data_IF_789840011988
#
_entry.id   IF_789840011988
#
_cell.length_a   1.000
_cell.length_b   1.000
_cell.length_c   1.000
_cell.angle_alpha   90.00
_cell.angle_beta   90.00
_cell.angle_gamma   90.00
#
_symmetry.space_group_name_H-M   'P 1'
#
loop_
_entity.id
_entity.type
_entity.pdbx_description
1 polymer ?
#
# COMPACT_ATOMS: atom_id res chain seq x y z
N UNK A 1 -28.20 33.87 8.89
CA UNK A 1 -28.18 32.08 9.78
C UNK A 1 -29.49 32.09 9.83
N UNK A 2 -30.29 31.41 8.71
CA UNK A 2 -31.05 30.60 9.31
C UNK A 2 -31.05 29.55 9.67
N UNK A 3 -30.56 28.81 10.04
CA UNK A 3 -30.35 27.50 10.23
C UNK A 3 -30.05 27.60 12.29
N UNK A 4 -29.78 28.64 12.34
CA UNK A 4 -29.39 29.20 14.03
C UNK A 4 -31.04 28.82 14.55
N UNK A 5 -32.24 29.08 14.09
CA UNK A 5 -33.55 29.42 14.82
C UNK A 5 -34.25 28.10 13.95
N UNK A 6 -33.66 27.34 13.65
CA UNK A 6 -34.93 26.03 13.35
C UNK A 6 -35.03 24.63 14.67
N UNK A 7 -36.48 24.50 14.64
CA UNK A 7 -36.33 24.13 16.20
C UNK A 7 -35.85 22.52 15.71
N UNK A 8 -35.82 22.03 14.14
CA UNK A 8 -35.20 20.77 13.93
C UNK A 8 -34.33 20.80 13.14
N UNK A 9 -33.21 20.03 12.69
CA UNK A 9 -32.01 20.14 12.07
C UNK A 9 -32.09 18.42 11.20
N UNK A 10 -32.16 18.21 10.29
CA UNK A 10 -32.15 16.59 9.34
C UNK A 10 -30.02 16.83 9.04
N UNK A 11 -29.93 15.78 9.97
CA UNK A 11 -28.56 14.91 9.33
C UNK A 11 -28.34 14.35 8.47
N UNK A 12 -27.62 14.29 7.30
CA UNK A 12 -27.37 13.13 6.37
C UNK A 12 -26.15 12.98 7.11
N UNK A 13 -25.79 11.14 6.09
CA UNK A 13 -23.92 10.53 6.08
C UNK A 13 -24.00 9.80 7.07
N UNK A 14 -24.63 9.57 8.31
CA UNK A 14 -24.64 9.43 9.52
C UNK A 14 -25.30 8.28 10.00
N UNK A 15 -25.03 7.16 10.70
CA UNK A 15 -26.20 5.97 10.60
C UNK A 15 -26.62 6.56 12.24
N UNK A 16 -28.24 5.88 12.40
CA UNK A 16 -28.77 6.08 13.81
C UNK A 16 -27.88 5.77 14.67
N UNK A 17 -27.43 4.71 14.84
CA UNK A 17 -26.90 4.09 15.94
C UNK A 17 -25.82 4.59 16.69
N UNK A 18 -24.33 5.01 15.07
CA UNK A 18 -23.77 5.86 15.44
C UNK A 18 -23.87 7.31 15.95
N UNK A 19 -24.65 7.69 15.27
CA UNK A 19 -25.20 9.34 16.34
C UNK A 19 -25.62 9.17 17.58
N UNK A 20 -26.48 8.17 17.82
CA UNK A 20 -27.04 7.61 19.21
C UNK A 20 -25.75 7.77 20.53
N UNK A 21 -24.65 6.84 19.87
CA UNK A 21 -23.67 6.76 20.64
C UNK A 21 -22.75 7.66 21.00
N UNK A 22 -22.50 8.94 19.87
CA UNK A 22 -21.96 9.93 19.65
C UNK A 22 -22.56 10.84 20.64
N UNK A 23 -24.02 11.15 20.41
CA UNK A 23 -25.04 11.68 21.46
C UNK A 23 -24.49 11.60 23.28
N UNK A 24 -24.34 10.44 23.58
CA UNK A 24 -24.38 9.34 24.82
C UNK A 24 -22.94 10.08 24.82
N UNK A 25 -21.90 10.24 23.95
CA UNK A 25 -20.42 11.06 24.67
C UNK A 25 -20.53 12.09 25.17
N UNK A 26 -21.56 12.90 24.36
CA UNK A 26 -21.60 14.04 24.35
C UNK A 26 -22.06 14.69 25.61
N UNK A 27 -23.08 13.83 25.90
CA UNK A 27 -23.79 14.38 27.31
C UNK A 27 -23.08 13.61 28.90
N UNK A 28 -22.73 12.31 28.76
CA UNK A 28 -22.41 11.41 29.47
C UNK A 28 -20.95 10.96 29.23
N UNK A 29 -20.08 11.45 28.71
CA UNK A 29 -18.55 11.56 28.26
C UNK A 29 -18.07 10.16 28.31
N UNK A 30 -19.03 9.10 28.16
CA UNK A 30 -18.78 7.75 28.05
C UNK A 30 -19.43 7.46 26.99
N UNK A 31 -18.45 5.94 26.12
CA UNK A 31 -19.11 4.89 25.06
C UNK A 31 -19.04 4.05 25.92
N UNK A 32 -20.48 2.44 24.77
CA UNK A 32 -20.59 1.53 25.12
C UNK A 32 -18.99 0.79 25.43
N UNK A 33 -19.36 0.14 25.99
CA UNK A 33 -18.26 -1.45 26.54
C UNK A 33 -18.38 -2.11 25.42
N UNK A 34 -16.94 -2.52 25.22
CA UNK A 34 -16.64 -3.38 23.88
C UNK A 34 -17.35 -4.63 23.58
N UNK A 35 -18.00 -5.11 24.95
CA UNK A 35 -19.16 -5.96 25.21
C UNK A 35 -19.89 -5.93 24.57
N UNK A 36 -20.87 -4.70 24.60
CA UNK A 36 -22.10 -4.66 24.32
C UNK A 36 -22.18 -4.09 22.63
N UNK A 37 -20.84 -3.81 21.98
CA UNK A 37 -20.67 -3.66 20.40
C UNK A 37 -20.40 -4.61 19.71
N UNK A 38 -19.67 -5.92 20.36
CA UNK A 38 -19.66 -6.92 19.85
C UNK A 38 -18.56 -7.03 18.39
N UNK A 39 -18.97 -7.88 17.43
CA UNK A 39 -18.25 -8.35 16.90
C UNK A 39 -17.81 -6.95 15.70
N UNK A 40 -18.80 -6.38 15.81
CA UNK A 40 -19.04 -5.23 14.92
C UNK A 40 -18.30 -3.84 15.74
N UNK A 41 -17.14 -4.11 16.37
CA UNK A 41 -16.35 -3.11 17.09
C UNK A 41 -15.71 -1.87 16.04
N UNK A 42 -15.28 -2.83 15.06
CA UNK A 42 -14.26 -1.82 14.37
C UNK A 42 -14.96 -1.24 13.65
N UNK A 43 -16.18 -1.72 12.62
CA UNK A 43 -16.76 -0.88 11.62
C UNK A 43 -17.86 0.52 12.71
N UNK A 44 -17.96 0.00 13.61
CA UNK A 44 -18.92 1.23 14.47
C UNK A 44 -17.92 2.11 15.02
N UNK A 45 -16.11 1.85 15.36
CA UNK A 45 -15.44 2.88 15.39
C UNK A 45 -14.95 3.44 14.24
N UNK A 46 -14.88 2.87 13.16
CA UNK A 46 -15.06 3.70 12.03
C UNK A 46 -15.92 4.55 11.81
N UNK A 47 -17.08 4.19 11.86
CA UNK A 47 -18.41 5.19 11.59
C UNK A 47 -18.32 6.65 12.23
N UNK A 48 -17.87 5.89 13.76
CA UNK A 48 -17.73 7.16 14.92
C UNK A 48 -16.68 7.91 14.84
N UNK A 49 -15.72 7.60 14.46
CA UNK A 49 -14.22 8.54 13.81
C UNK A 49 -15.03 9.20 13.38
N UNK A 50 -15.57 8.80 11.74
CA UNK A 50 -16.25 10.08 10.53
C UNK A 50 -17.06 11.19 11.19
N UNK A 51 -17.48 10.31 12.13
CA UNK A 51 -18.69 11.31 12.76
C UNK A 51 -18.25 12.47 13.91
N UNK A 52 -17.19 11.91 14.86
CA UNK A 52 -16.45 12.58 15.12
C UNK A 52 -15.13 13.87 14.52
N UNK A 53 -14.85 13.37 13.26
CA UNK A 53 -14.13 14.68 12.74
C UNK A 53 -15.04 15.16 12.20
N UNK A 54 -16.68 14.72 11.98
CA UNK A 54 -17.41 16.02 11.01
C UNK A 54 -17.92 17.03 11.70
N UNK A 55 -17.93 16.78 13.36
CA UNK A 55 -18.51 16.99 14.21
C UNK A 55 -17.97 17.73 15.18
N UNK A 56 -16.26 18.03 14.72
CA UNK A 56 -15.16 18.94 15.46
C UNK A 56 -15.20 17.66 16.65
N UNK A 57 -15.48 16.90 17.23
CA UNK A 57 -15.43 16.45 18.59
C UNK A 57 -13.62 15.52 18.84
N UNK A 58 -12.87 16.59 18.94
CA UNK A 58 -11.25 16.04 19.29
C UNK A 58 -11.25 14.46 20.33
N UNK A 59 -11.46 14.70 21.09
CA UNK A 59 -11.42 13.74 21.98
C UNK A 59 -11.96 12.23 21.71
N UNK A 60 -13.27 12.47 21.12
CA UNK A 60 -13.82 11.32 20.71
C UNK A 60 -13.09 10.71 19.56
N UNK A 61 -12.66 11.85 18.88
CA UNK A 61 -11.64 11.18 17.33
C UNK A 61 -10.47 10.41 17.93
N UNK A 62 -9.85 10.82 19.17
CA UNK A 62 -8.36 10.13 19.32
C UNK A 62 -8.81 8.66 19.96
N UNK A 63 -10.19 9.08 21.01
CA UNK A 63 -10.79 7.63 21.69
C UNK A 63 -10.77 6.39 20.47
N UNK A 64 -11.39 6.94 19.07
CA UNK A 64 -12.20 5.55 18.22
C UNK A 64 -10.62 5.45 17.44
N UNK A 65 -9.43 6.18 17.58
CA UNK A 65 -8.61 5.75 16.45
C UNK A 65 -7.49 5.07 17.49
N UNK A 66 -7.07 5.68 18.52
CA UNK A 66 -7.07 4.62 19.46
C UNK A 66 -7.40 3.21 19.37
N UNK A 67 -8.76 2.61 19.88
CA UNK A 67 -9.28 1.60 19.63
C UNK A 67 -9.44 0.90 18.49
N UNK A 68 -9.34 1.55 17.60
CA UNK A 68 -8.95 0.61 15.78
C UNK A 68 -7.40 0.78 15.79
N UNK A 69 -7.07 1.00 16.78
CA UNK A 69 -4.93 0.48 16.90
C UNK A 69 -5.02 -0.66 17.56
N UNK A 70 -5.49 -0.38 18.52
CA UNK A 70 -5.48 -1.24 19.49
C UNK A 70 -6.21 -2.86 19.48
N UNK A 71 -6.88 -2.91 17.73
CA UNK A 71 -7.62 -4.08 17.25
C UNK A 71 -6.53 -4.15 15.83
N UNK A 72 -6.23 -3.31 15.32
CA UNK A 72 -5.37 -3.55 14.33
C UNK A 72 -5.02 -5.37 13.84
N UNK A 73 -5.41 -5.93 12.84
CA UNK A 73 -5.48 -6.75 11.84
C UNK A 73 -4.93 -7.20 10.69
N UNK A 74 -4.12 -7.86 10.31
CA UNK A 74 -3.48 -7.84 8.22
C UNK A 74 -5.14 -7.72 7.69
N UNK A 75 -6.17 -8.02 8.02
CA UNK A 75 -6.97 -7.95 7.13
C UNK A 75 -7.82 -6.38 7.26
N UNK A 76 -7.47 -5.79 8.64
CA UNK A 76 -8.07 -4.66 8.82
C UNK A 76 -7.55 -3.36 8.98
N UNK A 77 -5.72 -3.37 8.56
CA UNK A 77 -5.13 -2.48 8.17
C UNK A 77 -5.13 -1.37 7.27
N UNK A 78 -5.23 -2.24 6.29
CA UNK A 78 -5.69 -1.38 5.33
C UNK A 78 -6.83 -0.18 5.30
N UNK A 79 -8.41 -0.46 5.64
CA UNK A 79 -9.18 -0.08 5.78
C UNK A 79 -9.50 0.57 6.85
N UNK A 80 -8.45 0.58 7.99
CA UNK A 80 -7.81 1.53 9.03
C UNK A 80 -6.44 2.46 8.68
N UNK A 81 -6.04 2.59 7.79
CA UNK A 81 -4.74 3.77 7.07
C UNK A 81 -6.06 4.45 6.13
N UNK A 82 -6.84 3.57 5.63
CA UNK A 82 -7.79 4.46 4.34
C UNK A 82 -8.64 5.44 5.21
N UNK A 83 -8.83 5.03 6.50
CA UNK A 83 -9.62 6.05 7.81
C UNK A 83 -8.99 7.10 8.26
N UNK A 84 -7.81 6.54 8.70
CA UNK A 84 -6.82 7.57 9.25
C UNK A 84 -5.73 8.53 8.05
N UNK A 85 -5.84 8.37 6.66
CA UNK A 85 -5.91 9.45 5.74
C UNK A 85 -7.08 10.26 5.43
N UNK A 86 -8.52 9.61 5.53
CA UNK A 86 -9.45 10.34 4.84
C UNK A 86 -10.36 11.03 6.02
N UNK A 87 -9.52 10.95 7.30
CA UNK A 87 -10.06 11.59 8.80
C UNK A 87 -8.74 12.35 9.55
N UNK A 88 -7.62 12.53 8.80
CA UNK A 88 -6.21 13.18 8.79
C UNK A 88 -5.64 13.19 9.98
N UNK A 89 -5.87 11.49 10.86
CA UNK A 89 -5.62 11.18 11.81
C UNK A 89 -4.01 10.41 11.75
N UNK A 90 -3.06 10.99 12.19
CA UNK A 90 -1.77 11.22 11.85
C UNK A 90 -1.15 10.00 12.64
N UNK A 91 -1.53 9.75 13.76
CA UNK A 91 -1.00 9.19 15.02
C UNK A 91 -1.60 7.87 14.47
N UNK A 92 -2.74 7.51 14.21
CA UNK A 92 -3.35 6.05 13.65
C UNK A 92 -2.87 5.96 12.35
N UNK A 93 -2.46 6.45 11.69
CA UNK A 93 -1.77 6.31 9.90
C UNK A 93 -0.39 6.14 10.44
N UNK A 94 0.18 6.51 11.29
CA UNK A 94 1.67 6.30 12.00
C UNK A 94 1.68 4.66 12.48
N UNK A 95 0.91 4.37 13.32
CA UNK A 95 0.73 3.21 13.70
C UNK A 95 0.49 2.25 12.65
N UNK A 96 -0.22 2.27 11.27
CA UNK A 96 -0.26 1.58 10.68
C UNK A 96 0.60 1.21 9.44
N UNK A 97 1.42 2.70 9.55
CA UNK A 97 2.31 2.28 8.80
C UNK A 97 3.55 1.12 9.16
N UNK A 98 3.62 1.66 10.08
CA UNK A 98 4.58 0.57 11.56
C UNK A 98 4.31 -0.48 11.83
N UNK A 99 2.89 -1.11 11.47
CA UNK A 99 2.18 -2.51 11.48
C UNK A 99 2.53 -3.29 9.95
N UNK A 100 2.60 -1.95 8.85
CA UNK A 100 2.64 -2.99 7.59
C UNK A 100 4.36 -2.37 7.20
N UNK A 101 5.07 -2.29 8.11
CA UNK A 101 6.44 -2.34 7.91
C UNK A 101 7.23 -3.37 8.09
N UNK A 102 6.38 -4.37 8.93
CA UNK A 102 6.58 -6.12 9.06
C UNK A 102 6.34 -6.76 7.64
N UNK A 103 7.23 -7.50 6.94
CA UNK A 103 6.78 -8.00 5.88
C UNK A 103 5.94 -9.07 5.27
N UNK A 104 5.71 -9.74 6.72
CA UNK A 104 5.00 -10.50 6.59
C UNK A 104 3.28 -10.17 6.51
N UNK A 105 2.77 -8.63 7.45
CA UNK A 105 2.32 -8.19 7.30
C UNK A 105 1.98 -7.38 6.35
N UNK A 106 2.64 -7.38 5.83
CA UNK A 106 2.86 -6.22 4.30
C UNK A 106 2.06 -7.55 3.78
N UNK A 107 2.76 -7.97 3.05
CA UNK A 107 2.48 -9.20 2.35
C UNK A 107 1.04 -9.87 2.44
N UNK A 108 0.57 -10.27 3.35
CA UNK A 108 -0.64 -10.82 4.46
C UNK A 108 -1.98 -9.28 3.47
N UNK A 109 -1.34 -8.03 4.14
CA UNK A 109 -2.01 -7.16 4.11
C UNK A 109 -2.83 -6.42 2.51
N UNK A 110 -1.55 -7.40 1.64
CA UNK A 110 -1.56 -6.78 0.56
C UNK A 110 -2.49 -7.44 -0.69
N UNK A 111 -2.57 -9.04 -0.04
CA UNK A 111 -3.59 -9.70 -0.31
C UNK A 111 -5.18 -9.85 0.22
N UNK A 112 -5.48 -8.65 0.99
CA UNK A 112 -6.65 -8.76 1.00
C UNK A 112 -7.39 -7.34 0.31
N UNK A 113 -8.68 -7.50 -0.12
CA UNK A 113 -9.71 -6.56 -0.53
C UNK A 113 -9.57 -5.31 0.11
N UNK A 114 -9.37 -5.23 0.73
CA UNK A 114 -8.89 -3.83 1.62
C UNK A 114 -8.30 -2.50 1.22
N UNK A 115 -7.09 -4.08 0.50
CA UNK A 115 -5.18 -2.54 0.44
C UNK A 115 -6.16 -2.30 -0.84
N UNK A 116 -6.66 -3.03 -1.85
CA UNK A 116 -6.65 -2.37 -3.50
C UNK A 116 -7.89 -1.29 -3.06
N UNK A 117 -8.18 -1.79 -2.08
CA UNK A 117 -9.50 -0.10 -2.23
C UNK A 117 -8.69 0.97 -1.41
N UNK A 118 -8.11 0.98 -0.33
CA UNK A 118 -6.85 1.65 -0.11
C UNK A 118 -6.24 2.45 -1.41
N UNK A 119 -5.70 1.68 -2.36
CA UNK A 119 -4.99 2.15 -3.15
C UNK A 119 -5.91 3.04 -4.19
N UNK A 120 -6.64 2.70 -4.71
CA UNK A 120 -7.89 3.23 -5.61
C UNK A 120 -8.05 4.64 -4.66
N UNK A 121 -8.81 4.29 -3.55
CA UNK A 121 -9.16 5.71 -2.51
C UNK A 121 -7.72 6.99 -2.37
N UNK A 122 -6.51 6.12 -2.19
CA UNK A 122 -5.45 7.38 -1.73
C UNK A 122 -4.31 6.77 -2.58
N UNK A 123 -3.73 6.66 -3.24
CA UNK A 123 -3.02 6.58 -4.23
C UNK A 123 -1.27 7.37 -3.45
N UNK A 124 -1.90 8.29 -2.90
CA UNK A 124 -0.71 8.72 -1.81
C UNK A 124 0.06 8.55 -0.62
N UNK A 125 -0.68 6.89 -0.11
CA UNK A 125 -0.14 5.66 1.05
C UNK A 125 0.75 5.49 0.71
N UNK A 126 0.56 4.68 -0.64
CA UNK A 126 1.74 3.75 -1.45
C UNK A 126 3.13 4.28 -1.27
N UNK A 127 2.78 5.82 -1.89
CA UNK A 127 4.29 6.24 -1.92
C UNK A 127 4.68 6.87 -0.81
N UNK A 128 3.90 6.76 0.55
CA UNK A 128 4.75 7.14 1.81
C UNK A 128 4.99 5.77 2.65
N UNK A 129 4.67 4.69 1.96
CA UNK A 129 4.60 2.78 2.64
C UNK A 129 6.40 3.28 1.95
N UNK A 130 6.18 3.55 0.63
CA UNK A 130 7.27 3.27 -0.36
C UNK A 130 8.64 3.50 -0.01
N UNK A 131 8.38 5.16 0.92
CA UNK A 131 9.81 5.99 0.94
C UNK A 131 9.88 5.31 2.84
N UNK A 132 9.46 4.84 3.15
CA UNK A 132 9.27 4.02 4.65
C UNK A 132 9.68 3.19 4.70
N UNK A 133 9.73 1.89 3.75
CA UNK A 133 10.50 1.22 3.65
C UNK A 133 11.52 1.50 3.31
N UNK A 134 12.11 2.36 2.44
CA UNK A 134 13.17 2.77 1.41
C UNK A 134 14.14 3.35 2.70
N UNK A 135 13.50 4.03 4.15
CA UNK A 135 14.59 4.79 4.91
C UNK A 135 14.61 3.06 5.76
N UNK A 136 13.61 2.13 6.59
CA UNK A 136 14.04 1.68 7.47
C UNK A 136 14.72 0.25 6.97
N UNK A 137 15.25 0.09 5.86
CA UNK A 137 16.42 -0.61 5.01
C UNK A 137 17.23 0.23 4.78
N UNK A 138 17.89 0.95 4.82
CA UNK A 138 19.00 1.62 4.54
C UNK A 138 20.66 1.17 3.60
N UNK A 139 20.76 -0.43 4.41
CA UNK A 139 21.59 -0.78 4.37
C UNK A 139 21.55 -1.87 2.82
N UNK A 140 21.14 -1.86 2.24
CA UNK A 140 20.57 -2.74 0.48
C UNK A 140 21.09 -2.38 -0.36
N UNK A 141 22.05 -1.09 -0.56
CA UNK A 141 22.42 -0.42 -1.33
C UNK A 141 24.04 -0.35 -1.14
N UNK A 142 24.56 -1.44 -0.17
CA UNK A 142 26.33 -1.81 -0.49
C UNK A 142 26.19 -3.23 -0.63
N UNK A 143 26.39 -3.55 -1.72
CA UNK A 143 26.98 -5.15 -2.36
C UNK A 143 28.01 -5.04 -1.28
N UNK A 144 28.06 -6.62 -0.56
CA UNK A 144 28.85 -7.49 -0.25
C UNK A 144 28.52 -8.36 0.38
N UNK A 145 29.51 -9.33 -0.31
CA UNK A 145 28.84 -11.11 -0.11
C UNK A 145 28.44 -11.13 1.11
N UNK A 146 27.96 -12.53 0.98
CA UNK A 146 27.78 -13.51 2.13
C UNK A 146 26.88 -13.23 3.58
N UNK A 147 25.61 -13.63 3.39
CA UNK A 147 24.83 -14.19 4.31
C UNK A 147 23.24 -14.74 4.71
N UNK A 148 23.08 -15.81 4.68
CA UNK A 148 21.71 -16.39 4.48
C UNK A 148 20.68 -15.67 5.49
N UNK A 149 19.29 -15.31 5.22
CA UNK A 149 18.36 -15.05 5.20
C UNK A 149 17.93 -13.38 5.21
N UNK A 150 17.18 -12.80 4.42
CA UNK A 150 16.20 -11.86 4.66
C UNK A 150 15.93 -10.89 3.43
N UNK A 151 14.78 -11.32 2.87
CA UNK A 151 14.08 -11.53 1.02
C UNK A 151 14.54 -10.03 0.79
N UNK A 152 15.10 -9.50 -0.37
CA UNK A 152 15.18 -7.66 -0.50
C UNK A 152 14.11 -7.80 -1.12
N UNK A 153 13.89 -6.34 -1.42
CA UNK A 153 12.43 -5.60 -1.19
C UNK A 153 11.82 -5.71 -2.54
N UNK A 154 13.27 -6.04 -3.39
CA UNK A 154 13.16 -6.33 -4.76
C UNK A 154 12.32 -7.53 -5.25
N UNK A 155 12.58 -8.97 -4.42
CA UNK A 155 12.22 -9.96 -3.78
C UNK A 155 10.32 -10.36 -3.66
N UNK A 156 10.77 -9.33 -2.65
CA UNK A 156 9.26 -9.44 -1.68
C UNK A 156 8.45 -8.39 -2.66
N UNK A 157 8.69 -7.62 -3.76
CA UNK A 157 7.98 -6.54 -5.01
C UNK A 157 7.99 -7.85 -6.43
N UNK A 158 8.57 -8.47 -6.36
CA UNK A 158 8.64 -9.83 -7.87
C UNK A 158 7.53 -10.90 -6.98
N UNK A 159 7.61 -11.32 -6.23
CA UNK A 159 6.71 -12.12 -4.87
C UNK A 159 5.20 -11.73 -5.23
N UNK A 160 5.08 -10.56 -4.77
CA UNK A 160 4.23 -9.84 -4.48
C UNK A 160 3.38 -9.62 -6.21
N UNK A 161 4.40 -9.14 -7.54
CA UNK A 161 3.81 -9.65 -8.99
C UNK A 161 3.35 -10.99 -8.90
N UNK A 162 3.75 -11.97 -8.60
CA UNK A 162 3.30 -13.13 -8.78
C UNK A 162 2.02 -13.64 -8.13
N UNK A 163 1.63 -13.30 -7.12
CA UNK A 163 0.63 -13.05 -6.54
C UNK A 163 -1.14 -12.64 -6.92
N UNK A 164 -0.09 -11.25 -7.31
CA UNK A 164 -1.25 -10.27 -8.02
C UNK A 164 -1.68 -10.60 -9.11
N UNK A 165 -1.13 -11.85 -9.93
CA UNK A 165 -1.14 -12.18 -11.22
C UNK A 165 -2.62 -12.94 -11.13
N UNK A 166 -2.45 -13.95 -10.10
CA UNK A 166 -3.56 -14.67 -9.71
C UNK A 166 -4.80 -14.39 -9.38
N UNK A 167 -5.00 -12.97 -8.58
CA UNK A 167 -6.12 -12.00 -8.79
C UNK A 167 -6.80 -11.01 -9.47
N UNK A 168 -5.59 -10.99 -10.82
CA UNK A 168 -6.31 -10.03 -11.96
C UNK A 168 -6.43 -8.85 -11.95
N UNK A 169 -5.68 -8.14 -10.47
CA UNK A 169 -5.54 -6.74 -10.37
C UNK A 169 -4.77 -6.24 -11.10
N UNK A 170 -4.98 -5.96 -12.44
CA UNK A 170 -4.22 -5.61 -13.18
C UNK A 170 -3.55 -3.66 -13.29
N UNK A 171 -4.13 -3.26 -12.08
CA UNK A 171 -3.46 -2.05 -12.06
C UNK A 171 -2.65 -1.71 -10.42
N UNK A 172 -3.19 -2.83 -9.90
CA UNK A 172 -1.79 -3.05 -8.72
C UNK A 172 -0.58 -3.70 -9.45
N UNK A 173 -0.82 -4.06 -10.67
CA UNK A 173 0.57 -4.59 -11.25
C UNK A 173 1.25 -3.48 -11.87
N UNK A 174 0.71 -2.63 -12.45
CA UNK A 174 0.94 -1.51 -13.24
C UNK A 174 1.66 -0.81 -11.65
N UNK A 175 1.12 -0.23 -10.74
CA UNK A 175 1.70 0.25 -9.77
C UNK A 175 3.47 -0.18 -9.00
N UNK A 176 3.04 -1.50 -9.10
CA UNK A 176 4.00 -2.67 -8.53
C UNK A 176 5.06 -2.49 -9.36
N UNK A 177 4.94 -2.62 -10.85
CA UNK A 177 5.90 -2.52 -11.85
C UNK A 177 5.99 -0.74 -12.15
N UNK A 178 5.58 -0.14 -11.60
CA UNK A 178 5.87 1.47 -11.65
C UNK A 178 6.89 1.76 -10.53
N UNK A 179 6.97 0.97 -9.16
CA UNK A 179 7.12 1.10 -8.29
C UNK A 179 8.58 0.60 -8.64
N UNK A 180 8.92 -0.62 -9.13
CA UNK A 180 9.90 -1.91 -9.12
C UNK A 180 10.77 -0.44 -10.32
N UNK A 181 9.75 -0.11 -11.36
CA UNK A 181 10.83 0.50 -12.17
C UNK A 181 12.06 1.79 -12.08
N UNK A 182 10.93 2.81 -10.70
CA UNK A 182 11.85 3.56 -10.12
C UNK A 182 13.01 3.63 -9.31
N UNK A 183 13.05 2.00 -8.90
CA UNK A 183 14.25 1.30 -8.30
C UNK A 183 15.33 0.67 -9.12
N UNK A 184 15.17 0.49 -10.84
CA UNK A 184 15.70 0.16 -11.91
C UNK A 184 17.55 0.69 -11.86
N UNK A 185 18.23 -0.14 -11.22
CA UNK A 185 19.81 0.83 -12.06
C UNK A 185 20.23 -0.28 -13.21
N UNK A 186 21.49 0.36 -13.83
CA UNK A 186 22.39 -0.50 -14.49
C UNK A 186 22.60 -2.04 -14.39
N UNK A 187 22.30 -2.35 -13.21
CA UNK A 187 22.76 -3.79 -13.02
C UNK A 187 21.27 -4.60 -12.40
N UNK A 188 20.14 -3.92 -12.15
CA UNK A 188 19.17 -4.28 -11.51
C UNK A 188 17.71 -4.36 -13.12
N UNK A 189 18.03 -3.36 -13.97
CA UNK A 189 17.38 -3.53 -14.93
C UNK A 189 16.99 -4.90 -15.94
N UNK A 190 17.64 -5.80 -15.48
CA UNK A 190 18.21 -6.85 -16.54
C UNK A 190 16.88 -8.17 -15.76
N UNK A 191 17.27 -8.23 -13.79
CA UNK A 191 16.54 -9.15 -13.43
C UNK A 191 14.98 -8.43 -13.24
N UNK A 192 14.77 -7.21 -13.59
CA UNK A 192 13.54 -6.24 -13.49
C UNK A 192 12.40 -6.82 -15.14
N UNK A 193 13.48 -6.60 -16.01
CA UNK A 193 12.98 -6.88 -17.45
C UNK A 193 12.75 -8.87 -17.61
N UNK A 194 13.36 -9.72 -16.59
CA UNK A 194 13.25 -11.00 -16.30
C UNK A 194 11.63 -11.37 -15.87
N UNK A 195 11.29 -10.57 -15.00
CA UNK A 195 10.32 -9.99 -13.91
C UNK A 195 9.08 -9.72 -15.12
N UNK A 196 9.17 -8.98 -15.51
CA UNK A 196 8.04 -8.08 -16.19
C UNK A 196 8.00 -8.94 -17.36
N UNK A 197 8.68 -9.87 -17.85
CA UNK A 197 8.04 -10.94 -19.13
C UNK A 197 7.54 -11.61 -17.76
N UNK A 198 7.89 -12.64 -17.22
CA UNK A 198 7.50 -13.77 -16.32
C UNK A 198 5.93 -13.58 -15.79
N UNK A 199 5.70 -12.47 -15.88
CA UNK A 199 4.52 -11.86 -15.08
C UNK A 199 3.35 -11.32 -15.88
N UNK A 200 4.03 -11.01 -17.19
CA UNK A 200 3.06 -10.45 -18.09
C UNK A 200 2.62 -9.29 -18.32
N UNK A 201 3.58 -8.25 -18.07
CA UNK A 201 3.44 -6.87 -17.38
C UNK A 201 4.20 -6.17 -18.93
N UNK A 202 2.97 -6.24 -19.85
CA UNK A 202 3.49 -5.14 -21.11
C UNK A 202 4.34 -3.54 -20.80
N UNK A 203 3.81 -3.07 -19.99
CA UNK A 203 4.45 -1.78 -19.74
C UNK A 203 6.00 -1.21 -19.21
N UNK A 204 6.19 -2.63 -18.20
CA UNK A 204 7.61 -2.51 -17.60
C UNK A 204 8.06 -3.71 -18.39
N UNK A 205 7.75 -4.31 -19.56
CA UNK A 205 8.68 -4.42 -20.20
C UNK A 205 9.15 -3.49 -21.53
N UNK A 206 8.09 -2.76 -22.22
CA UNK A 206 8.49 -1.83 -22.94
C UNK A 206 9.31 -0.95 -22.39
N UNK A 207 9.56 -0.58 -21.27
CA UNK A 207 10.25 0.12 -19.83
C UNK A 207 11.77 -0.08 -20.54
N UNK A 208 11.25 -1.50 -19.94
CA UNK A 208 12.84 -2.53 -19.66
C UNK A 208 13.39 -2.53 -21.28
N UNK A 209 13.04 -2.73 -22.24
CA UNK A 209 13.41 -2.68 -23.45
C UNK A 209 14.12 -1.31 -24.14
N UNK A 210 13.03 0.21 -24.02
CA UNK A 210 13.71 1.19 -23.76
C UNK A 210 15.10 1.40 -22.77
N UNK A 211 14.69 1.48 -22.21
CA UNK A 211 16.30 1.55 -21.11
C UNK A 211 18.06 0.86 -21.78
N UNK A 212 17.10 -0.54 -22.51
CA UNK A 212 18.32 -1.19 -23.09
C UNK A 212 18.51 0.08 -24.28
N UNK A 213 17.64 0.18 -24.93
CA UNK A 213 17.76 0.86 -25.93
C UNK A 213 18.86 2.11 -26.16
N UNK A 214 18.47 2.81 -24.81
CA UNK A 214 19.53 4.12 -24.42
C UNK A 214 20.87 3.28 -24.70
N UNK A 215 21.84 4.58 -25.71
CA UNK A 215 22.74 4.11 -25.97
C UNK A 215 23.90 4.23 -24.91
N UNK A 216 23.52 4.57 -23.96
CA UNK A 216 24.04 5.20 -22.68
C UNK A 216 24.03 4.03 -21.57
N UNK A 217 23.58 3.05 -21.63
CA UNK A 217 22.88 2.18 -20.80
C UNK A 217 23.79 0.84 -21.47
N UNK A 218 24.55 0.23 -22.31
CA UNK A 218 25.11 -0.39 -23.05
C UNK A 218 26.21 -1.65 -21.67
N UNK A 219 26.35 -0.77 -21.04
CA UNK A 219 26.85 -1.76 -19.83
C UNK A 219 26.27 -2.75 -19.01
N UNK A 220 24.83 -2.43 -18.87
CA UNK A 220 23.90 -3.28 -18.63
C UNK A 220 23.70 -5.01 -19.34
N UNK A 221 24.41 -4.82 -20.59
CA UNK A 221 24.15 -5.91 -21.11
C UNK A 221 25.11 -7.05 -20.51
N UNK A 222 26.55 -6.15 -20.03
CA UNK A 222 27.50 -6.69 -19.29
C UNK A 222 27.30 -7.56 -17.58
N UNK A 223 25.97 -7.09 -17.47
CA UNK A 223 25.73 -7.48 -15.84
C UNK A 223 25.73 -8.83 -15.93
N UNK A 224 25.55 -9.43 -15.15
CA UNK A 224 25.12 -11.18 -14.83
C UNK A 224 24.12 -11.41 -15.01
N UNK A 225 22.85 -10.71 -14.55
CA UNK A 225 21.75 -10.62 -14.68
C UNK A 225 21.37 -10.54 -16.16
N UNK A 226 21.95 -10.10 -17.07
CA UNK A 226 21.62 -10.19 -18.58
C UNK A 226 21.66 -11.63 -18.75
N UNK A 227 22.82 -11.91 -18.80
CA UNK A 227 23.24 -13.36 -18.88
C UNK A 227 22.13 -14.18 -18.88
N UNK A 228 21.80 -14.03 -17.44
CA UNK A 228 20.64 -15.11 -17.07
C UNK A 228 19.27 -14.89 -17.47
N UNK A 229 19.18 -13.68 -18.29
CA UNK A 229 18.06 -13.24 -19.24
C UNK A 229 17.49 -13.75 -20.34
N UNK A 230 18.66 -13.99 -20.98
CA UNK A 230 18.89 -14.95 -22.10
C UNK A 230 19.10 -16.32 -21.89
N UNK A 231 19.10 -16.62 -20.34
CA UNK A 231 19.06 -18.40 -20.47
C UNK A 231 17.72 -18.21 -20.49
N UNK A 232 17.10 -17.66 -19.46
CA UNK A 232 15.37 -17.72 -19.16
C UNK A 232 14.45 -17.19 -20.36
N UNK A 233 14.92 -16.35 -20.81
CA UNK A 233 13.79 -15.81 -22.20
C UNK A 233 14.13 -15.91 -23.13
N UNK A 234 14.57 -16.20 -24.31
CA UNK A 234 15.58 -16.03 -25.37
C UNK A 234 14.48 -15.27 -26.15
N UNK A 235 13.37 -15.43 -26.24
CA UNK A 235 12.56 -14.23 -26.77
C UNK A 235 12.75 -13.06 -26.60
N UNK A 236 12.81 -12.59 -25.27
CA UNK A 236 13.03 -11.15 -25.03
C UNK A 236 14.49 -10.35 -25.71
N UNK A 237 15.98 -11.52 -25.90
CA UNK A 237 16.98 -11.46 -26.07
C UNK A 237 16.53 -10.86 -27.82
N UNK A 238 16.24 -11.67 -28.67
CA UNK A 238 15.93 -11.40 -30.06
C UNK A 238 14.93 -10.24 -30.09
N UNK A 239 13.96 -10.05 -29.52
CA UNK A 239 12.98 -8.04 -29.09
C UNK A 239 14.45 -7.31 -29.02
N UNK A 240 15.20 -7.62 -27.93
CA UNK A 240 15.67 -6.30 -27.88
C UNK A 240 17.45 -6.52 -29.08
N UNK A 241 17.63 -7.24 -29.45
CA UNK A 241 18.44 -7.34 -30.88
C UNK A 241 17.55 -6.40 -32.09
N UNK A 242 16.36 -6.77 -32.40
CA UNK A 242 15.71 -5.97 -33.38
C UNK A 242 15.08 -4.78 -33.10
N UNK A 243 14.92 -4.18 -31.60
CA UNK A 243 15.26 -2.88 -30.65
C UNK A 243 16.42 -2.52 -31.54
N UNK A 244 17.01 -2.73 -30.50
CA UNK A 244 18.66 -2.20 -30.19
C UNK A 244 19.75 -2.43 -31.01
N UNK A 245 19.43 -2.95 -32.22
CA UNK A 245 19.95 -3.27 -33.59
C UNK A 245 21.85 -3.45 -33.72
N UNK A 246 21.86 -4.52 -32.74
CA UNK A 246 23.09 -5.53 -32.43
C UNK A 246 23.29 -6.51 -33.26
#
# INVERSE_FOLDING_TARGET
MADATMPSITLHDIAPETFKIMLRFIYEDALPADEEIGDSLIEMMRHLLAAADWYALDRLKVICAQKLCDNLSVDTVADTLACAETYNCQQLRKKCIAFLADEKNLEAAMLSEGFVQLVQQCPSTVVTLKSTLQVMYPDVFHGDDDLDLGDSPTEVLERLLATTDRHALDRLKLMCAQILWDNVSVDTVATTLACAEMYTCPELKHQGIEFFAAKKNFKAVLTKGFVQLGQRFPSIIDELRERVGL
#
